data_IF_840203279819
#
_entry.id   IF_840203279819
#
_cell.length_a   1.000
_cell.length_b   1.000
_cell.length_c   1.000
_cell.angle_alpha   90.00
_cell.angle_beta   90.00
_cell.angle_gamma   90.00
#
_symmetry.space_group_name_H-M   'P 1'
#
loop_
_entity.id
_entity.type
_entity.pdbx_description
1 polymer ?
#
# COMPACT_ATOMS: atom_id res chain seq x y z
N UNK A 1 1.82 -24.10 35.29
CA UNK A 1 0.34 -23.78 35.50
C UNK A 1 0.06 -23.85 33.52
N UNK A 2 -1.12 -24.68 33.89
CA UNK A 2 -1.46 -24.86 32.14
C UNK A 2 -2.43 -24.02 31.95
N UNK A 3 -2.41 -24.37 30.30
CA UNK A 3 -3.40 -23.44 29.34
C UNK A 3 -5.01 -23.49 30.17
N UNK A 4 -5.25 -24.42 30.95
CA UNK A 4 -6.67 -24.88 31.15
C UNK A 4 -7.11 -23.72 32.05
N UNK A 5 -6.34 -23.20 33.08
CA UNK A 5 -6.79 -21.99 34.10
C UNK A 5 -7.25 -20.58 33.18
N UNK A 6 -6.89 -20.60 31.87
CA UNK A 6 -7.48 -19.69 31.24
C UNK A 6 -8.50 -19.91 29.59
N UNK A 7 -9.35 -20.80 30.30
CA UNK A 7 -10.10 -21.24 29.32
C UNK A 7 -9.79 -21.91 27.89
N UNK A 8 -8.53 -21.95 27.81
CA UNK A 8 -7.36 -21.93 26.46
C UNK A 8 -7.24 -23.47 26.10
N UNK A 9 -7.45 -24.43 27.32
CA UNK A 9 -7.63 -25.77 27.33
C UNK A 9 -7.84 -27.19 26.52
N UNK A 10 -8.92 -26.53 25.21
CA UNK A 10 -8.90 -26.98 24.32
C UNK A 10 -8.46 -26.70 22.93
N UNK A 11 -7.41 -25.74 22.87
CA UNK A 11 -7.29 -25.09 21.68
C UNK A 11 -5.89 -25.89 21.18
N UNK A 12 -5.02 -26.31 22.07
CA UNK A 12 -4.70 -27.70 21.36
C UNK A 12 -4.85 -28.87 20.82
N UNK A 13 -6.06 -29.33 21.26
CA UNK A 13 -6.91 -30.26 20.91
C UNK A 13 -7.32 -30.25 19.57
N UNK A 14 -7.96 -28.94 19.52
CA UNK A 14 -8.96 -27.85 18.32
C UNK A 14 -7.30 -27.94 16.88
N UNK A 15 -6.40 -27.64 17.64
CA UNK A 15 -5.05 -27.12 16.40
C UNK A 15 -4.76 -28.61 16.21
N UNK A 16 -4.83 -29.78 16.60
CA UNK A 16 -4.18 -31.21 17.00
C UNK A 16 -5.63 -31.80 15.78
N UNK A 17 -7.00 -31.33 15.48
CA UNK A 17 -7.65 -32.20 14.79
C UNK A 17 -8.07 -31.31 13.72
N UNK A 18 -7.28 -30.08 13.48
CA UNK A 18 -7.28 -28.85 11.93
C UNK A 18 -6.16 -29.62 11.39
N UNK A 19 -4.47 -29.58 12.30
CA UNK A 19 -3.93 -30.63 11.30
C UNK A 19 -4.19 -32.19 10.72
N UNK A 20 -4.25 -32.51 11.86
CA UNK A 20 -4.91 -34.10 11.77
C UNK A 20 -6.02 -34.02 10.42
N UNK A 21 -7.07 -33.21 10.22
CA UNK A 21 -8.05 -32.80 9.13
C UNK A 21 -7.25 -32.30 7.75
N UNK A 22 -6.17 -31.27 7.51
CA UNK A 22 -5.41 -31.02 6.72
C UNK A 22 -4.54 -32.25 6.03
N UNK A 23 -3.98 -33.23 7.12
CA UNK A 23 -3.58 -34.77 7.02
C UNK A 23 -3.82 -35.23 6.18
N UNK A 24 -5.68 -35.47 6.51
CA UNK A 24 -6.00 -36.27 5.92
C UNK A 24 -6.58 -35.51 4.57
N UNK A 25 -7.02 -34.28 4.42
CA UNK A 25 -7.21 -33.96 2.86
C UNK A 25 -6.21 -33.79 2.02
N UNK A 26 -4.82 -33.25 2.46
CA UNK A 26 -3.93 -33.71 1.94
C UNK A 26 -3.37 -35.29 1.68
N UNK A 27 -3.89 -35.91 2.33
CA UNK A 27 -3.59 -37.08 1.46
C UNK A 27 -4.90 -38.14 0.86
N UNK A 28 -5.81 -37.36 1.24
CA UNK A 28 -6.65 -37.30 -0.16
C UNK A 28 -6.75 -36.90 -1.47
N UNK A 29 -6.11 -35.59 -1.31
CA UNK A 29 -5.36 -34.95 -2.61
C UNK A 29 -4.32 -35.70 -3.31
N UNK A 30 -3.68 -35.90 -2.29
CA UNK A 30 -2.06 -36.92 -2.70
C UNK A 30 -2.68 -38.26 -2.95
N UNK A 31 -3.76 -38.62 -3.11
CA UNK A 31 -3.89 -39.53 -4.00
C UNK A 31 -3.49 -39.68 -5.43
N UNK A 32 -2.65 -39.84 -6.58
CA UNK A 32 -2.27 -39.52 -7.25
C UNK A 32 -2.95 -39.68 -8.58
N UNK A 33 -3.11 -37.88 -9.04
CA UNK A 33 -3.61 -36.82 -9.73
C UNK A 33 -3.87 -38.37 -10.63
N UNK A 34 -5.36 -39.59 -11.10
CA UNK A 34 -5.40 -40.35 -11.68
C UNK A 34 -4.76 -39.91 -12.90
N UNK A 35 -3.63 -40.76 -12.88
CA UNK A 35 -2.03 -40.40 -13.51
C UNK A 35 -3.30 -40.10 -15.53
N UNK A 36 -3.06 -38.81 -15.51
CA UNK A 36 -3.91 -38.31 -16.40
C UNK A 36 -3.09 -38.68 -17.56
N UNK A 37 -3.89 -40.15 -18.49
CA UNK A 37 -2.67 -40.50 -19.68
C UNK A 37 -1.78 -39.93 -19.88
N UNK A 38 -0.42 -39.90 -20.24
CA UNK A 38 0.63 -39.25 -20.60
C UNK A 38 -0.07 -39.22 -22.18
N UNK A 39 -0.68 -39.10 -22.63
CA UNK A 39 -0.87 -38.85 -23.92
C UNK A 39 0.72 -38.32 -24.54
N UNK A 40 1.08 -39.58 -25.47
CA UNK A 40 2.74 -39.06 -26.47
C UNK A 40 1.74 -38.35 -27.05
N UNK A 41 2.04 -36.81 -26.70
CA UNK A 41 1.00 -35.74 -27.83
C UNK A 41 2.09 -35.46 -28.48
N UNK A 42 2.15 -35.47 -29.97
CA UNK A 42 2.82 -35.49 -30.87
C UNK A 42 2.93 -33.57 -31.22
N UNK A 43 3.97 -33.00 -31.06
CA UNK A 43 4.00 -31.22 -31.40
C UNK A 43 2.88 -31.32 -32.79
N UNK A 44 2.10 -32.35 -33.18
CA UNK A 44 0.74 -31.97 -34.03
C UNK A 44 -0.34 -31.59 -33.61
N UNK A 45 -0.58 -32.73 -32.08
CA UNK A 45 -1.97 -32.33 -31.68
C UNK A 45 -1.68 -30.69 -30.22
N UNK A 46 -0.57 -30.27 -30.14
CA UNK A 46 -0.12 -29.28 -29.85
C UNK A 46 -0.55 -27.84 -30.77
N UNK A 47 -0.44 -27.92 -31.75
CA UNK A 47 -0.48 -27.05 -32.97
C UNK A 47 -2.12 -26.83 -33.30
N UNK A 48 -2.88 -28.12 -33.09
CA UNK A 48 -4.30 -28.19 -33.50
C UNK A 48 -5.21 -28.23 -32.31
N UNK A 49 -4.16 -28.17 -30.79
CA UNK A 49 -5.27 -27.47 -29.51
C UNK A 49 -4.93 -25.90 -29.75
N UNK A 50 -4.07 -25.57 -30.53
CA UNK A 50 -3.56 -24.20 -30.04
C UNK A 50 -4.64 -23.21 -31.16
N UNK A 51 -4.87 -23.91 -31.81
CA UNK A 51 -5.64 -22.69 -33.27
C UNK A 51 -7.13 -22.08 -32.90
N UNK A 52 -7.87 -23.18 -32.02
CA UNK A 52 -9.27 -22.49 -31.36
C UNK A 52 -8.78 -21.32 -30.51
N UNK A 53 -7.29 -21.90 -29.75
CA UNK A 53 -6.90 -20.39 -28.74
C UNK A 53 -6.71 -19.60 -29.27
N UNK A 54 -6.21 -19.54 -31.00
CA UNK A 54 -5.37 -18.21 -31.42
C UNK A 54 -6.87 -17.52 -31.59
N UNK A 55 -7.96 -18.41 -32.45
CA UNK A 55 -9.20 -17.88 -32.86
C UNK A 55 -9.48 -17.19 -31.53
N UNK A 56 -9.89 -17.70 -30.54
CA UNK A 56 -10.29 -17.00 -29.39
C UNK A 56 -9.82 -15.66 -28.88
N UNK A 57 -8.47 -15.70 -28.96
CA UNK A 57 -8.01 -14.87 -28.37
C UNK A 57 -8.07 -13.30 -29.58
N UNK A 58 -8.06 -13.78 -30.74
CA UNK A 58 -8.45 -12.88 -31.95
C UNK A 58 -9.96 -11.72 -31.21
N UNK A 59 -10.96 -12.85 -31.36
CA UNK A 59 -11.89 -12.21 -30.45
C UNK A 59 -12.10 -11.50 -29.14
N UNK A 60 -11.32 -11.51 -28.44
CA UNK A 60 -10.82 -10.88 -27.17
C UNK A 60 -10.26 -9.53 -27.56
N UNK A 61 -9.58 -9.44 -29.10
CA UNK A 61 -9.15 -8.06 -29.45
C UNK A 61 -10.38 -7.03 -29.43
N UNK A 62 -9.89 -5.50 -29.53
CA UNK A 62 -10.82 -4.39 -29.25
C UNK A 62 -12.19 -4.30 -30.51
N UNK A 63 -12.91 -3.78 -30.11
CA UNK A 63 -14.14 -3.61 -31.40
C UNK A 63 -13.46 -3.10 -32.31
N UNK A 64 -13.73 -3.68 -33.55
CA UNK A 64 -13.83 -2.67 -35.24
C UNK A 64 -14.64 -2.21 -35.07
N UNK A 65 -14.52 -0.65 -34.85
CA UNK A 65 -15.77 0.39 -35.08
C UNK A 65 -15.29 0.80 -36.87
N UNK A 66 -17.19 0.61 -37.45
CA UNK A 66 -16.95 1.05 -38.44
C UNK A 66 -18.04 2.87 -38.74
N UNK A 67 -17.01 3.92 -38.46
CA UNK A 67 -18.21 4.72 -38.63
C UNK A 67 -17.69 5.54 -39.93
N UNK A 68 -18.82 6.15 -40.78
CA UNK A 68 -19.29 6.57 -41.97
C UNK A 68 -19.70 8.47 -41.81
N UNK A 69 -18.95 9.00 -42.45
CA UNK A 69 -18.80 10.76 -42.39
C UNK A 69 -19.47 10.83 -43.75
N UNK A 70 -20.11 12.29 -43.84
CA UNK A 70 -20.43 12.92 -45.13
C UNK A 70 -19.74 14.09 -44.86
N UNK A 71 -18.95 14.10 -46.22
CA UNK A 71 -17.76 15.23 -46.37
C UNK A 71 -17.86 16.55 -45.77
N UNK A 72 -19.07 17.29 -45.72
CA UNK A 72 -19.23 18.38 -45.24
C UNK A 72 -19.25 18.54 -43.26
N UNK A 73 -19.24 16.99 -42.61
CA UNK A 73 -19.54 17.03 -41.01
C UNK A 73 -18.71 15.90 -40.74
N UNK A 74 -17.23 16.11 -40.67
CA UNK A 74 -16.85 15.15 -39.98
C UNK A 74 -15.89 15.53 -38.64
N UNK A 75 -16.27 15.24 -37.61
CA UNK A 75 -15.75 15.04 -35.89
C UNK A 75 -14.51 14.82 -36.08
N UNK A 76 -13.72 15.02 -35.11
CA UNK A 76 -12.52 14.34 -34.69
C UNK A 76 -13.44 13.13 -34.54
N UNK A 77 -12.30 11.49 -34.40
CA UNK A 77 -12.59 10.60 -33.99
C UNK A 77 -11.45 10.26 -33.09
N UNK A 78 -12.44 10.14 -31.68
CA UNK A 78 -11.45 9.62 -30.57
C UNK A 78 -11.69 8.14 -30.12
N UNK A 79 -10.45 7.91 -29.36
CA UNK A 79 -10.33 6.25 -29.12
C UNK A 79 -9.83 5.35 -29.97
N UNK A 80 -8.56 5.74 -31.11
CA UNK A 80 -8.41 5.14 -32.20
C UNK A 80 -7.38 4.54 -32.16
N UNK A 81 -7.84 3.24 -31.37
CA UNK A 81 -5.83 2.73 -30.73
C UNK A 81 -5.40 2.18 -32.36
N UNK A 82 -5.76 2.06 -33.55
CA UNK A 82 -5.35 1.68 -34.98
C UNK A 82 -6.22 1.46 -35.32
N UNK A 83 -6.11 2.75 -37.08
CA UNK A 83 -6.82 3.18 -38.49
C UNK A 83 -6.33 1.51 -38.89
N UNK A 84 -7.65 0.62 -39.21
CA UNK A 84 -7.35 -0.17 -40.03
C UNK A 84 -7.83 -0.27 -41.29
N UNK A 85 -8.94 1.01 -41.92
CA UNK A 85 -9.15 1.51 -43.22
C UNK A 85 -9.32 2.74 -43.17
N UNK A 86 -9.32 3.88 -44.30
CA UNK A 86 -10.05 4.45 -44.33
C UNK A 86 -10.34 4.69 -45.94
N UNK A 87 -11.70 4.56 -46.27
CA UNK A 87 -11.94 5.37 -47.63
C UNK A 87 -12.92 6.35 -47.83
N UNK A 88 -12.46 6.78 -49.03
CA UNK A 88 -13.00 7.91 -49.10
C UNK A 88 -13.77 8.40 -50.84
N UNK A 89 -14.83 9.11 -51.09
CA UNK A 89 -15.14 8.90 -52.13
C UNK A 89 -16.93 8.92 -52.25
N UNK A 90 -17.56 8.37 -53.95
CA UNK A 90 -18.61 7.62 -54.05
C UNK A 90 -18.53 6.45 -54.70
N UNK A 91 -19.79 6.09 -54.71
CA UNK A 91 -19.70 4.16 -55.37
C UNK A 91 -20.76 5.25 -56.71
N UNK A 92 -20.14 4.76 -57.50
CA UNK A 92 -20.97 5.33 -59.32
C UNK A 92 -20.44 3.95 -59.92
N UNK A 93 -20.92 4.25 -61.07
CA UNK A 93 -20.55 3.05 -62.20
C UNK A 93 -19.27 3.24 -63.07
N UNK A 94 -18.42 4.72 -62.58
CA UNK A 94 -17.49 4.79 -62.91
C UNK A 94 -16.76 5.11 -61.59
N UNK A 95 -16.95 5.09 -60.41
CA UNK A 95 -16.18 5.38 -59.36
C UNK A 95 -16.14 4.66 -58.21
N UNK A 96 -15.12 4.75 -57.60
CA UNK A 96 -14.79 3.84 -56.43
C UNK A 96 -14.28 4.97 -55.37
N UNK A 97 -14.19 4.35 -54.41
CA UNK A 97 -13.43 4.46 -53.21
C UNK A 97 -12.17 4.72 -52.61
N UNK A 98 -11.33 5.99 -52.94
CA UNK A 98 -9.86 5.89 -53.15
C UNK A 98 -9.46 5.34 -51.65
N UNK A 99 -8.87 4.45 -51.38
CA UNK A 99 -8.07 4.15 -50.09
C UNK A 99 -7.16 4.88 -49.39
N UNK A 100 -7.21 5.60 -48.57
CA UNK A 100 -6.80 7.00 -48.26
C UNK A 100 -5.93 6.68 -46.73
N UNK A 101 -5.73 5.17 -46.59
CA UNK A 101 -5.22 4.73 -44.84
C UNK A 101 -4.19 5.15 -44.20
N UNK A 102 -3.32 4.91 -45.48
CA UNK A 102 -1.88 5.52 -44.96
C UNK A 102 -1.62 7.31 -44.94
N UNK A 103 -1.99 7.74 -45.22
CA UNK A 103 -2.50 8.93 -45.37
C UNK A 103 -2.82 9.55 -44.18
N UNK A 104 -4.15 8.87 -43.81
CA UNK A 104 -5.05 9.08 -42.45
C UNK A 104 -4.35 8.68 -41.14
N UNK A 105 -3.36 7.95 -41.31
CA UNK A 105 -2.47 6.94 -40.25
C UNK A 105 -1.32 8.04 -39.93
N UNK A 106 -0.73 8.38 -41.12
CA UNK A 106 0.54 9.22 -40.62
C UNK A 106 0.21 10.99 -40.20
N UNK A 107 -1.22 11.05 -41.03
CA UNK A 107 -0.82 13.08 -40.94
C UNK A 107 -1.94 13.64 -39.90
N UNK A 108 -2.87 12.59 -39.81
CA UNK A 108 -4.30 12.36 -38.85
C UNK A 108 -4.43 11.86 -37.83
N UNK A 109 -3.44 10.81 -37.27
CA UNK A 109 -4.14 9.98 -36.02
C UNK A 109 -2.95 10.30 -35.11
N UNK A 110 -2.99 11.55 -33.97
CA UNK A 110 -2.20 11.39 -32.86
C UNK A 110 -2.91 11.07 -31.83
N UNK A 111 -1.72 9.96 -30.83
CA UNK A 111 -2.22 10.18 -29.38
C UNK A 111 -3.67 9.50 -29.43
N UNK A 112 -4.14 8.43 -30.37
CA UNK A 112 -5.38 8.30 -29.97
C UNK A 112 -6.57 8.53 -30.57
N UNK A 113 -6.45 9.71 -31.37
CA UNK A 113 -7.38 10.82 -31.66
C UNK A 113 -7.37 10.96 -33.03
N UNK A 114 -8.10 10.68 -34.24
CA UNK A 114 -8.12 10.62 -35.29
C UNK A 114 -8.88 12.49 -35.99
N UNK A 115 -7.98 13.21 -35.96
CA UNK A 115 -8.00 14.52 -36.08
C UNK A 115 -8.79 14.97 -37.67
N UNK A 116 -10.14 15.38 -37.51
CA UNK A 116 -10.80 15.18 -39.15
C UNK A 116 -11.58 16.54 -38.77
N UNK A 117 -11.50 17.05 -37.51
CA UNK A 117 -12.42 18.52 -37.89
C UNK A 117 -11.76 19.87 -38.38
N UNK A 118 -12.13 20.26 -39.44
CA UNK A 118 -11.53 21.41 -40.30
C UNK A 118 -10.56 20.79 -41.22
N UNK A 119 -10.84 19.33 -41.57
CA UNK A 119 -9.95 19.23 -42.97
C UNK A 119 -10.48 18.86 -43.81
N UNK A 120 -10.67 19.86 -44.93
CA UNK A 120 -10.87 19.36 -46.20
C UNK A 120 -10.60 18.27 -46.96
N UNK A 121 -11.77 17.33 -47.00
CA UNK A 121 -11.05 15.99 -47.38
C UNK A 121 -11.32 15.70 -48.55
N UNK A 122 -11.72 16.69 -49.68
CA UNK A 122 -11.73 17.19 -51.01
C UNK A 122 -10.61 17.31 -51.29
N UNK A 123 -9.56 18.15 -50.74
CA UNK A 123 -8.45 18.82 -51.04
C UNK A 123 -7.71 17.87 -50.42
N UNK A 124 -7.54 17.55 -49.07
CA UNK A 124 -6.19 16.53 -48.68
C UNK A 124 -6.27 15.06 -49.37
N UNK A 125 -7.47 14.29 -49.80
CA UNK A 125 -7.57 13.10 -50.54
C UNK A 125 -8.27 13.26 -52.03
N UNK A 126 -8.68 14.62 -52.42
CA UNK A 126 -8.93 14.50 -54.19
C UNK A 126 -8.24 14.20 -55.05
N UNK A 127 -8.27 13.69 -56.05
CA UNK A 127 -7.24 14.00 -57.31
C UNK A 127 -7.21 14.62 -57.96
N UNK A 128 -5.63 15.63 -57.13
CA UNK A 128 -5.56 16.94 -57.65
C UNK A 128 -5.14 17.21 -59.31
N UNK A 129 -5.62 16.24 -60.46
CA UNK A 129 -5.78 16.23 -61.85
C UNK A 129 -6.89 17.25 -61.96
N UNK A 130 -6.52 18.45 -63.33
CA UNK A 130 -8.00 19.10 -63.79
C UNK A 130 -9.09 18.25 -64.30
N UNK A 131 -8.46 17.35 -65.03
CA UNK A 131 -9.54 16.37 -65.84
C UNK A 131 -10.28 16.05 -64.65
N UNK A 132 -9.81 15.54 -63.49
CA UNK A 132 -10.40 14.81 -62.31
C UNK A 132 -11.29 15.82 -61.87
N UNK A 133 -11.10 17.11 -61.61
CA UNK A 133 -11.79 18.33 -60.82
C UNK A 133 -13.28 18.25 -62.02
N UNK A 134 -12.98 18.41 -63.27
CA UNK A 134 -14.10 18.41 -64.06
C UNK A 134 -14.94 17.35 -64.22
N UNK A 135 -14.74 16.06 -64.11
CA UNK A 135 -15.44 15.01 -64.27
C UNK A 135 -16.20 14.83 -62.75
N UNK A 136 -15.61 15.84 -61.35
CA UNK A 136 -16.36 15.52 -60.37
C UNK A 136 -17.04 16.53 -60.69
N UNK A 137 -17.14 17.47 -60.78
CA UNK A 137 -18.26 18.73 -60.96
C UNK A 137 -19.62 18.57 -61.70
N UNK A 138 -19.33 17.24 -62.85
CA UNK A 138 -20.33 17.05 -63.91
C UNK A 138 -21.16 15.71 -62.74
N UNK A 139 -20.16 15.44 -62.36
CA UNK A 139 -21.04 14.38 -61.51
C UNK A 139 -21.38 14.41 -60.25
N UNK A 140 -21.18 15.67 -59.55
CA UNK A 140 -22.05 16.17 -58.44
C UNK A 140 -23.25 16.71 -58.48
N UNK A 141 -23.46 17.51 -60.06
CA UNK A 141 -24.80 18.23 -59.97
C UNK A 141 -25.60 17.30 -61.25
N UNK A 142 -25.57 16.27 -61.56
CA UNK A 142 -26.49 15.37 -62.30
C UNK A 142 -26.63 13.84 -61.23
N UNK A 143 -25.90 13.60 -60.49
CA UNK A 143 -26.12 12.41 -59.50
C UNK A 143 -26.27 12.71 -58.38
N UNK A 144 -26.51 13.61 -58.03
CA UNK A 144 -26.47 13.97 -56.09
C UNK A 144 -25.75 12.84 -55.55
N UNK A 145 -24.46 12.33 -55.82
CA UNK A 145 -23.80 11.47 -55.01
C UNK A 145 -22.71 12.51 -54.21
N UNK A 146 -23.39 12.29 -53.01
CA UNK A 146 -22.45 12.87 -51.83
C UNK A 146 -21.30 12.14 -51.64
N UNK A 147 -19.99 12.46 -51.11
CA UNK A 147 -18.57 11.97 -51.19
C UNK A 147 -19.05 11.65 -49.56
N UNK A 148 -18.26 10.37 -49.30
CA UNK A 148 -18.58 9.83 -47.84
C UNK A 148 -16.98 9.43 -47.70
N UNK A 149 -16.72 9.53 -46.34
CA UNK A 149 -15.87 8.82 -45.53
C UNK A 149 -16.02 7.63 -44.94
N UNK A 150 -15.30 6.53 -45.07
CA UNK A 150 -15.62 5.43 -44.46
C UNK A 150 -14.81 5.20 -43.41
N UNK A 151 -14.50 5.26 -41.99
CA UNK A 151 -13.17 4.54 -41.51
C UNK A 151 -13.56 3.00 -40.84
N UNK A 152 -12.83 2.27 -40.68
CA UNK A 152 -12.58 0.89 -40.21
C UNK A 152 -11.66 0.88 -39.19
N UNK A 153 -11.30 1.29 -38.01
CA UNK A 153 -10.45 1.44 -36.52
C UNK A 153 -10.85 0.39 -35.42
N UNK A 154 -9.72 0.18 -34.94
CA UNK A 154 -10.10 -0.65 -33.61
C UNK A 154 -9.79 0.10 -32.66
N UNK A 155 -10.84 -0.14 -31.76
CA UNK A 155 -10.91 1.05 -30.41
C UNK A 155 -10.24 1.10 -29.96
N UNK A 156 -9.67 1.73 -28.81
CA UNK A 156 -8.93 1.95 -27.71
C UNK A 156 -10.04 1.87 -26.28
N UNK A 157 -10.96 1.86 -26.20
CA UNK A 157 -11.84 2.51 -25.20
C UNK A 157 -12.01 0.67 -24.81
N UNK A 158 -11.38 0.12 -23.90
CA UNK A 158 -11.65 -0.95 -23.11
C UNK A 158 -12.95 -1.17 -23.19
N UNK A 159 -13.47 -2.92 -24.01
CA UNK A 159 -15.08 -3.03 -23.24
C UNK A 159 -15.44 -3.53 -22.28
N UNK A 160 -16.58 -3.03 -21.93
CA UNK A 160 -17.17 -3.30 -20.32
C UNK A 160 -17.23 -4.88 -20.26
N UNK A 161 -16.18 -5.42 -18.68
CA UNK A 161 -15.73 -6.23 -18.74
C UNK A 161 -17.28 -7.35 -18.98
N UNK A 162 -18.60 -6.93 -18.67
CA UNK A 162 -19.87 -7.89 -18.91
C UNK A 162 -19.45 -8.09 -20.69
N UNK A 163 -19.43 -7.45 -21.61
CA UNK A 163 -19.50 -7.66 -22.44
C UNK A 163 -18.04 -8.90 -23.09
N UNK A 164 -17.29 -9.11 -22.30
CA UNK A 164 -16.28 -10.03 -22.83
C UNK A 164 -16.01 -10.75 -21.89
N UNK A 165 -16.66 -10.90 -20.88
CA UNK A 165 -16.51 -11.94 -19.73
C UNK A 165 -17.35 -13.66 -20.05
N UNK A 166 -17.84 -13.57 -20.95
CA UNK A 166 -18.47 -14.53 -21.71
C UNK A 166 -17.37 -15.54 -22.47
N UNK A 167 -16.61 -14.41 -23.16
CA UNK A 167 -15.71 -14.50 -24.39
C UNK A 167 -14.66 -15.06 -23.59
N UNK A 168 -13.98 -14.71 -22.36
CA UNK A 168 -13.11 -15.48 -21.37
C UNK A 168 -13.08 -16.63 -21.00
N UNK A 169 -14.85 -16.68 -20.48
CA UNK A 169 -15.28 -17.79 -19.53
C UNK A 169 -15.23 -18.84 -20.48
N UNK A 170 -15.53 -19.12 -21.37
CA UNK A 170 -15.21 -19.74 -22.71
C UNK A 170 -13.95 -20.39 -22.80
N UNK A 171 -12.95 -19.32 -23.15
CA UNK A 171 -11.45 -19.11 -23.72
C UNK A 171 -11.02 -20.51 -22.14
N UNK A 172 -10.97 -19.81 -20.93
CA UNK A 172 -10.55 -20.49 -19.82
C UNK A 172 -11.01 -21.90 -19.82
N UNK A 173 -12.03 -22.31 -20.08
CA UNK A 173 -13.16 -23.51 -19.84
C UNK A 173 -12.77 -24.27 -20.78
N UNK A 174 -12.03 -23.67 -22.17
CA UNK A 174 -11.26 -24.64 -23.11
C UNK A 174 -10.20 -24.96 -23.18
N UNK A 175 -9.50 -23.69 -22.16
CA UNK A 175 -7.77 -24.33 -22.01
C UNK A 175 -7.93 -25.16 -20.78
N UNK A 176 -8.85 -25.12 -20.14
CA UNK A 176 -9.07 -26.22 -18.85
C UNK A 176 -8.82 -27.49 -19.29
N UNK A 177 -9.89 -27.85 -20.20
CA UNK A 177 -10.78 -28.56 -20.78
C UNK A 177 -9.18 -29.47 -21.66
N UNK A 178 -8.89 -28.78 -22.44
CA UNK A 178 -7.40 -29.55 -23.02
C UNK A 178 -6.10 -29.53 -22.53
N UNK A 179 -6.38 -29.08 -20.84
CA UNK A 179 -5.46 -29.44 -19.97
C UNK A 179 -3.74 -28.18 -20.20
N UNK A 180 -4.13 -27.05 -20.55
CA UNK A 180 -3.38 -25.71 -20.58
C UNK A 180 -3.35 -25.24 -19.44
N UNK A 181 -4.40 -25.12 -18.25
CA UNK A 181 -4.11 -25.42 -17.60
C UNK A 181 -4.50 -26.15 -16.28
N UNK A 182 -4.00 -26.05 -15.12
CA UNK A 182 -3.74 -26.77 -14.12
C UNK A 182 -5.11 -26.02 -12.96
N UNK A 183 -5.59 -27.51 -12.64
CA UNK A 183 -6.85 -27.41 -11.71
C UNK A 183 -5.85 -27.29 -10.32
N UNK A 184 -5.35 -26.22 -9.90
CA UNK A 184 -5.06 -25.98 -8.59
C UNK A 184 -6.23 -25.64 -7.51
N UNK A 185 -5.95 -25.50 -6.41
CA UNK A 185 -7.38 -24.69 -5.53
C UNK A 185 -8.84 -24.62 -6.01
N UNK A 186 -9.59 -26.16 -6.60
CA UNK A 186 -10.15 -25.19 -7.55
C UNK A 186 -11.52 -25.50 -6.10
N UNK A 187 -11.29 -26.57 -4.84
CA UNK A 187 -12.02 -26.61 -3.54
C UNK A 187 -11.74 -25.40 -2.72
N UNK A 188 -10.95 -24.42 -2.86
CA UNK A 188 -10.27 -23.69 -1.38
C UNK A 188 -11.25 -22.22 -2.22
N UNK A 189 -11.95 -22.00 -2.63
CA UNK A 189 -13.03 -21.18 -2.95
C UNK A 189 -13.00 -20.26 -1.54
N UNK A 190 -13.84 -21.00 -0.85
CA UNK A 190 -14.18 -19.90 0.68
C UNK A 190 -13.07 -19.75 1.72
N UNK A 191 -11.65 -19.79 1.24
CA UNK A 191 -10.58 -19.45 2.22
C UNK A 191 -10.31 -18.53 1.57
N UNK A 192 -10.33 -17.72 0.26
CA UNK A 192 -10.29 -16.34 -0.05
C UNK A 192 -11.25 -15.17 0.82
N UNK A 193 -11.89 -15.95 1.75
CA UNK A 193 -12.94 -15.02 1.92
C UNK A 193 -12.39 -15.20 3.31
N UNK A 194 -11.38 -15.69 3.84
CA UNK A 194 -10.91 -15.55 4.81
C UNK A 194 -9.57 -14.97 5.54
N UNK A 195 -9.01 -14.52 4.21
CA UNK A 195 -7.34 -14.21 4.40
C UNK A 195 -7.52 -12.54 4.91
N UNK A 196 -8.87 -12.08 5.03
CA UNK A 196 -8.62 -10.33 5.55
C UNK A 196 -8.69 -10.48 6.62
N UNK A 197 -9.14 -11.81 7.38
CA UNK A 197 -9.61 -11.89 8.58
C UNK A 197 -7.55 -12.16 9.41
N UNK A 198 -7.50 -13.72 8.36
CA UNK A 198 -5.88 -13.67 8.98
C UNK A 198 -5.13 -12.68 8.74
N UNK A 199 -4.14 -11.83 8.08
CA UNK A 199 -3.75 -10.69 7.48
C UNK A 199 -4.20 -9.40 8.70
N UNK A 200 -5.54 -9.41 8.86
CA UNK A 200 -5.88 -8.32 10.06
C UNK A 200 -5.10 -8.73 11.20
N UNK A 201 -5.10 -9.88 11.82
CA UNK A 201 -3.94 -10.31 13.04
C UNK A 201 -2.50 -9.70 13.00
N UNK A 202 -2.01 -9.95 12.21
CA UNK A 202 -0.57 -9.36 11.39
C UNK A 202 -0.82 -7.68 11.51
N UNK A 203 -1.43 -7.02 11.16
CA UNK A 203 -1.82 -5.88 10.89
C UNK A 203 -2.17 -5.50 12.28
N UNK A 204 -2.76 -5.97 13.17
CA UNK A 204 -2.96 -5.46 14.60
C UNK A 204 -1.67 -5.29 15.53
N UNK A 205 -1.16 -6.50 15.04
CA UNK A 205 0.39 -6.38 15.89
C UNK A 205 0.71 -5.35 15.40
N UNK A 206 0.92 -4.99 14.13
CA UNK A 206 1.84 -4.16 14.03
C UNK A 206 1.60 -2.83 14.60
N UNK A 207 0.42 -2.40 13.80
CA UNK A 207 -0.60 -1.35 14.48
C UNK A 207 -0.17 -0.89 15.99
N UNK A 208 0.05 -2.10 17.05
CA UNK A 208 -0.08 -2.21 18.01
C UNK A 208 1.33 -1.50 18.50
N UNK A 209 2.43 -2.45 17.37
CA UNK A 209 4.44 -1.67 17.65
C UNK A 209 4.43 -0.27 17.25
N UNK A 210 3.80 -0.08 15.86
CA UNK A 210 3.66 1.16 16.16
C UNK A 210 3.26 2.70 16.53
N UNK A 211 2.21 2.01 17.50
CA UNK A 211 1.42 2.99 18.29
C UNK A 211 2.11 3.19 19.66
N UNK A 212 3.26 2.19 19.95
CA UNK A 212 4.18 2.48 21.13
C UNK A 212 5.26 3.17 20.87
N UNK A 213 5.61 4.05 19.43
CA UNK A 213 6.16 5.15 19.44
C UNK A 213 5.90 5.88 19.49
N UNK A 214 4.16 6.24 19.73
CA UNK A 214 3.67 7.62 20.42
C UNK A 214 2.81 7.59 20.86
N UNK A 215 2.69 6.38 21.95
CA UNK A 215 1.82 6.38 22.93
C UNK A 215 2.15 4.72 24.32
N UNK A 216 1.84 5.22 24.59
CA UNK A 216 2.42 4.12 25.61
C UNK A 216 1.23 2.49 25.76
N UNK A 217 1.46 1.69 26.06
CA UNK A 217 1.05 0.49 25.97
C UNK A 217 -0.41 -0.09 26.43
N UNK A 218 -0.48 0.65 27.55
CA UNK A 218 -2.18 0.61 28.78
C UNK A 218 -3.11 1.80 28.06
N UNK A 219 -2.77 2.55 26.79
CA UNK A 219 -3.12 3.59 26.27
C UNK A 219 -4.15 2.91 24.67
N UNK A 220 -3.57 2.07 24.69
CA UNK A 220 -4.13 1.27 23.20
C UNK A 220 -5.42 0.54 23.27
N UNK A 221 -5.92 1.46 21.80
CA UNK A 221 -7.69 0.52 22.07
C UNK A 221 -8.27 -0.39 21.74
N UNK A 222 -7.82 -1.71 22.32
CA UNK A 222 -7.59 -2.98 22.46
C UNK A 222 -8.82 -3.62 22.36
N UNK A 223 -10.25 -3.07 22.71
CA UNK A 223 -11.44 -3.39 22.45
C UNK A 223 -12.02 -2.94 21.18
N UNK A 224 -11.55 -1.58 20.89
CA UNK A 224 -12.10 -1.20 19.43
C UNK A 224 -11.39 -2.19 17.97
N UNK A 225 -9.96 -2.58 18.36
CA UNK A 225 -9.64 -3.28 17.24
C UNK A 225 -9.95 -4.73 17.38
N UNK A 226 -10.19 -5.38 18.56
CA UNK A 226 -11.13 -6.72 18.35
C UNK A 226 -12.08 -6.65 17.82
N UNK A 227 -13.59 -5.56 17.76
CA UNK A 227 -14.92 -5.09 17.66
C UNK A 227 -14.87 -5.49 16.38
N UNK A 228 -13.91 -4.83 15.78
CA UNK A 228 -13.56 -4.50 14.58
C UNK A 228 -12.95 -6.19 13.70
N UNK A 229 -12.50 -6.37 14.02
CA UNK A 229 -11.51 -7.63 13.73
C UNK A 229 -13.26 -8.74 13.71
N UNK A 230 -13.87 -9.23 15.05
CA UNK A 230 -14.88 -10.25 14.86
C UNK A 230 -16.08 -9.35 14.27
N UNK A 231 -16.59 -8.06 13.89
CA UNK A 231 -17.14 -7.86 12.58
C UNK A 231 -16.87 -8.05 11.65
N UNK A 232 -15.88 -7.69 11.32
CA UNK A 232 -15.49 -7.87 9.50
C UNK A 232 -15.33 -9.72 9.77
N UNK A 233 -14.86 -10.93 10.45
CA UNK A 233 -14.78 -11.72 10.19
C UNK A 233 -16.38 -12.72 10.70
N UNK A 234 -17.38 -11.83 10.59
CA UNK A 234 -18.81 -12.00 10.96
C UNK A 234 -18.94 -12.10 9.48
N UNK A 235 -18.82 -10.56 8.84
CA UNK A 235 -18.83 -9.92 7.58
C UNK A 235 -18.73 -11.70 6.83
N UNK A 236 -17.33 -11.66 6.57
CA UNK A 236 -16.11 -12.84 5.72
C UNK A 236 -16.99 -13.94 5.70
N UNK A 237 -17.64 -14.56 6.89
CA UNK A 237 -18.58 -15.40 7.38
C UNK A 237 -20.19 -15.74 6.08
N UNK A 238 -20.50 -14.57 6.51
CA UNK A 238 -21.61 -14.49 5.77
C UNK A 238 -21.59 -14.39 4.04
N UNK A 239 -20.30 -14.30 4.03
CA UNK A 239 -20.21 -14.21 2.00
C UNK A 239 -19.93 -15.71 2.27
N UNK A 240 -19.27 -16.24 2.79
CA UNK A 240 -18.71 -17.70 2.71
C UNK A 240 -20.21 -18.54 2.73
N UNK A 241 -21.24 -17.98 3.79
CA UNK A 241 -22.16 -18.60 3.80
C UNK A 241 -23.49 -18.69 2.75
N UNK A 242 -23.59 -17.54 1.86
CA UNK A 242 -23.89 -17.47 1.42
C UNK A 242 -23.79 -17.76 -0.59
N UNK A 243 -22.03 -18.10 -0.98
CA UNK A 243 -21.77 -18.71 -1.61
C UNK A 243 -21.44 -19.83 -1.62
N UNK A 244 -20.66 -20.71 -0.79
CA UNK A 244 -20.81 -21.79 -0.03
C UNK A 244 -21.26 -22.48 0.42
N UNK A 245 -22.49 -21.92 1.25
CA UNK A 245 -23.30 -22.89 2.30
C UNK A 245 -22.87 -22.58 3.57
N UNK A 246 -23.66 -23.10 4.91
CA UNK A 246 -23.42 -22.99 6.21
C UNK A 246 -22.21 -24.10 6.33
N UNK A 247 -22.17 -24.88 5.95
CA UNK A 247 -21.13 -25.90 6.68
C UNK A 247 -19.79 -25.45 5.98
N UNK A 248 -19.36 -25.07 4.97
CA UNK A 248 -18.50 -24.05 4.65
C UNK A 248 -17.67 -22.78 5.24
N UNK A 249 -19.16 -22.39 5.72
CA UNK A 249 -18.86 -20.88 6.81
C UNK A 249 -18.40 -21.14 7.68
N UNK A 250 -19.03 -22.46 8.54
CA UNK A 250 -18.51 -22.23 9.70
C UNK A 250 -18.10 -23.97 10.19
N UNK A 251 -17.35 -25.17 9.35
CA UNK A 251 -16.83 -26.04 9.54
C UNK A 251 -15.42 -26.26 8.29
N UNK A 252 -15.45 -25.16 7.50
CA UNK A 252 -13.64 -25.01 6.66
C UNK A 252 -12.91 -24.60 7.84
N UNK A 253 -11.65 -24.90 7.42
CA UNK A 253 -10.39 -24.76 7.82
C UNK A 253 -10.12 -23.58 7.87
N UNK A 254 -10.57 -22.63 6.92
CA UNK A 254 -10.47 -21.16 6.79
C UNK A 254 -11.34 -20.66 8.10
N UNK A 255 -12.01 -20.94 8.40
CA UNK A 255 -12.84 -20.02 9.39
C UNK A 255 -12.35 -20.65 10.28
N UNK A 256 -12.04 -22.04 10.86
CA UNK A 256 -11.02 -22.22 12.00
C UNK A 256 -10.08 -21.54 12.00
N UNK A 257 -8.91 -21.60 11.20
CA UNK A 257 -7.70 -20.74 11.48
C UNK A 257 -7.68 -19.47 11.56
N UNK A 258 -9.06 -18.46 11.06
CA UNK A 258 -9.57 -17.37 11.19
C UNK A 258 -10.12 -16.91 12.78
N UNK A 259 -10.89 -18.19 13.39
CA UNK A 259 -11.71 -17.96 14.68
C UNK A 259 -10.48 -18.58 15.88
N UNK A 260 -10.00 -19.52 15.62
CA UNK A 260 -8.84 -19.79 16.75
C UNK A 260 -7.65 -18.65 17.31
N UNK A 261 -7.08 -18.50 16.20
CA UNK A 261 -6.26 -17.24 16.38
C UNK A 261 -6.76 -15.62 17.07
N UNK A 262 -8.32 -15.70 16.36
CA UNK A 262 -9.06 -14.56 16.83
C UNK A 262 -9.09 -15.00 18.28
N UNK A 263 -9.37 -15.56 18.80
CA UNK A 263 -10.25 -16.17 19.85
C UNK A 263 -8.41 -16.43 20.98
N UNK A 264 -7.80 -16.17 20.94
CA UNK A 264 -6.05 -16.09 21.22
C UNK A 264 -5.81 -14.85 21.41
N UNK A 265 -5.82 -13.87 19.95
CA UNK A 265 -6.06 -12.68 20.21
C UNK A 265 -6.88 -11.62 21.06
N UNK A 266 -7.99 -11.99 21.17
CA UNK A 266 -9.16 -11.53 22.10
C UNK A 266 -8.52 -11.77 23.59
N UNK A 267 -8.19 -13.01 24.05
CA UNK A 267 -7.77 -13.53 25.51
C UNK A 267 -6.44 -12.60 25.73
N UNK A 268 -5.57 -12.40 24.58
CA UNK A 268 -4.34 -11.61 24.83
C UNK A 268 -4.48 -10.49 25.36
N UNK A 269 -5.07 -9.76 24.48
CA UNK A 269 -5.26 -8.46 24.00
C UNK A 269 -6.21 -8.02 25.03
N UNK A 270 -7.62 -8.54 25.69
CA UNK A 270 -8.08 -8.33 27.09
C UNK A 270 -7.29 -9.14 28.43
N UNK A 271 -6.03 -9.20 28.40
CA UNK A 271 -5.19 -9.43 29.37
C UNK A 271 -4.44 -8.38 29.91
N UNK A 272 -4.27 -7.34 28.62
CA UNK A 272 -3.74 -6.22 28.21
C UNK A 272 -4.43 -5.57 28.83
N UNK A 273 -5.79 -5.51 28.11
CA UNK A 273 -6.96 -4.19 28.35
C UNK A 273 -7.23 -4.01 30.07
N UNK A 274 -7.19 -5.67 31.04
CA UNK A 274 -7.23 -5.73 32.27
C UNK A 274 -6.46 -5.19 32.64
N UNK A 275 -5.26 -5.52 32.71
CA UNK A 275 -3.99 -4.78 33.49
C UNK A 275 -3.50 -3.37 32.86
N UNK A 276 -4.31 -2.08 31.63
CA UNK A 276 -4.41 -1.34 31.21
C UNK A 276 -5.55 -0.64 32.56
N UNK A 277 -7.00 -1.01 32.63
CA UNK A 277 -7.70 -0.39 33.51
C UNK A 277 -7.32 0.06 34.49
N UNK A 278 -6.88 -0.64 35.33
CA UNK A 278 -6.31 0.26 36.85
C UNK A 278 -5.73 1.67 36.64
N UNK A 279 -4.85 2.11 35.60
CA UNK A 279 -4.06 2.79 35.03
C UNK A 279 -4.46 3.59 34.02
N UNK A 280 -5.89 3.31 33.64
CA UNK A 280 -6.65 3.92 33.02
C UNK A 280 -7.81 4.66 33.89
N UNK A 281 -7.70 4.11 35.21
CA UNK A 281 -9.15 4.70 36.05
C UNK A 281 -8.46 5.45 37.03
N UNK A 282 -7.08 5.87 36.70
CA UNK A 282 -6.52 7.11 37.92
C UNK A 282 -6.87 8.29 37.37
N UNK A 283 -7.36 9.03 38.69
CA UNK A 283 -7.74 10.57 38.67
C UNK A 283 -6.81 11.44 36.67
N UNK A 284 -7.21 12.09 36.24
CA UNK A 284 -6.91 12.79 34.91
C UNK A 284 -5.90 13.22 35.42
N UNK A 285 -5.80 14.29 37.02
CA UNK A 285 -4.73 14.92 37.25
C UNK A 285 -3.44 14.31 37.36
N UNK A 286 -3.49 12.89 37.63
CA UNK A 286 -2.33 12.28 37.87
C UNK A 286 -1.71 11.80 36.62
N UNK A 287 -1.94 12.43 35.22
CA UNK A 287 -1.29 11.80 33.86
C UNK A 287 -1.47 10.28 33.40
N UNK A 288 -2.11 9.40 34.37
CA UNK A 288 -2.29 8.45 34.20
C UNK A 288 -4.08 8.21 33.76
N UNK A 289 -4.24 8.26 32.60
CA UNK A 289 -5.98 8.49 32.47
C UNK A 289 -5.86 8.15 30.57
N UNK A 290 -7.13 7.40 30.47
CA UNK A 290 -7.77 7.42 29.19
C UNK A 290 -7.85 8.19 28.06
N UNK A 291 -8.13 9.55 28.53
CA UNK A 291 -8.29 10.75 27.32
C UNK A 291 -7.12 11.13 27.06
N UNK A 292 -6.66 11.31 25.67
CA UNK A 292 -5.38 12.14 25.39
C UNK A 292 -5.50 13.60 25.04
N UNK A 293 -5.05 14.38 25.83
CA UNK A 293 -4.92 15.82 25.74
C UNK A 293 -3.88 15.60 25.03
N UNK A 294 -4.75 16.55 23.22
CA UNK A 294 -3.56 16.98 21.82
C UNK A 294 -3.20 18.10 22.44
N UNK A 295 -3.28 18.66 23.57
CA UNK A 295 -2.40 19.68 23.91
C UNK A 295 -1.16 19.93 24.88
N UNK A 296 -1.15 18.48 25.01
CA UNK A 296 0.02 17.74 25.57
C UNK A 296 1.05 16.80 25.10
N UNK A 297 0.57 16.74 23.71
CA UNK A 297 1.19 15.77 22.93
C UNK A 297 2.86 16.33 22.50
N UNK A 298 3.15 17.68 23.04
CA UNK A 298 4.14 18.46 22.34
C UNK A 298 4.74 19.01 23.58
N UNK A 299 6.56 19.04 23.01
CA UNK A 299 7.16 19.52 24.51
C UNK A 299 7.25 20.84 24.10
N UNK A 300 7.61 21.95 25.02
CA UNK A 300 8.57 23.34 24.72
C UNK A 300 9.86 22.79 24.99
N UNK A 301 10.26 23.21 23.68
CA UNK A 301 11.77 23.78 24.43
C UNK A 301 12.25 25.31 23.90
N UNK A 302 12.91 25.52 25.20
CA UNK A 302 13.48 27.08 24.92
C UNK A 302 15.26 26.80 24.88
N UNK A 303 15.57 27.64 23.80
CA UNK A 303 16.66 27.66 22.76
C UNK A 303 17.73 28.51 22.34
N UNK A 304 18.49 27.98 22.69
CA UNK A 304 19.64 29.77 22.85
C UNK A 304 20.85 29.70 21.30
N UNK A 305 20.87 30.24 20.85
CA UNK A 305 21.57 30.96 19.46
C UNK A 305 22.46 31.81 19.57
N UNK A 306 23.74 31.78 19.56
CA UNK A 306 24.44 33.20 19.60
C UNK A 306 23.60 33.86 18.70
N UNK A 307 23.87 35.57 19.26
CA UNK A 307 22.81 36.48 18.43
C UNK A 307 24.03 36.89 17.14
N UNK A 308 25.03 36.46 16.91
CA UNK A 308 24.98 36.57 15.78
C UNK A 308 25.07 35.52 14.45
N UNK A 309 24.54 34.37 14.91
CA UNK A 309 23.61 33.57 13.94
C UNK A 309 22.14 33.69 13.33
N UNK A 310 22.37 33.69 12.43
CA UNK A 310 21.13 33.40 12.10
C UNK A 310 19.76 32.51 12.61
N UNK A 311 18.56 32.17 12.79
CA UNK A 311 17.61 31.08 13.08
C UNK A 311 17.99 30.22 11.74
N UNK A 312 18.10 28.79 11.69
CA UNK A 312 17.79 28.10 10.88
C UNK A 312 16.13 28.20 10.75
N UNK A 313 15.55 27.59 9.47
CA UNK A 313 14.36 27.01 9.43
C UNK A 313 13.95 25.97 10.13
N UNK A 314 13.30 26.38 11.27
CA UNK A 314 13.52 24.76 12.02
C UNK A 314 12.80 23.98 11.88
N UNK A 315 11.56 24.17 10.74
CA UNK A 315 10.99 22.84 9.68
C UNK A 315 11.89 22.34 8.80
N UNK A 316 13.31 23.09 8.34
CA UNK A 316 14.17 22.26 7.63
C UNK A 316 14.97 21.49 8.69
N UNK A 317 15.37 21.56 10.08
CA UNK A 317 15.60 21.13 10.86
C UNK A 317 15.25 19.56 11.16
N UNK A 318 13.51 19.65 11.55
CA UNK A 318 12.85 18.64 12.04
C UNK A 318 11.52 19.14 10.90
N UNK A 319 10.88 18.50 10.27
CA UNK A 319 9.39 18.06 10.40
C UNK A 319 8.40 18.81 11.01
N UNK A 320 8.43 17.87 12.37
CA UNK A 320 7.70 18.80 13.49
C UNK A 320 7.66 19.46 14.41
N UNK A 321 8.78 20.27 14.08
CA UNK A 321 9.56 21.26 15.12
C UNK A 321 8.96 22.54 14.71
N UNK A 322 8.58 23.65 15.24
CA UNK A 322 7.83 24.74 15.20
C UNK A 322 7.92 25.66 16.32
N UNK A 323 8.62 27.16 15.78
CA UNK A 323 8.60 28.17 16.39
C UNK A 323 7.43 28.27 17.16
N UNK A 324 7.20 28.75 18.17
CA UNK A 324 5.79 29.79 18.79
C UNK A 324 6.30 31.02 19.51
N UNK A 325 7.63 31.02 19.60
CA UNK A 325 7.96 32.60 19.88
C UNK A 325 9.40 32.90 19.72
N UNK A 326 9.37 34.42 19.62
CA UNK A 326 11.22 34.30 19.50
C UNK A 326 11.41 35.94 20.99
N UNK A 327 11.63 35.35 22.23
CA UNK A 327 11.55 36.28 23.37
C UNK A 327 12.73 37.53 22.63
N UNK A 328 13.66 37.21 22.28
CA UNK A 328 14.63 38.33 22.20
C UNK A 328 15.67 37.46 21.32
N UNK A 329 16.21 38.48 20.30
CA UNK A 329 17.52 37.65 18.82
C UNK A 329 18.75 37.23 20.11
N UNK A 330 18.34 35.45 19.47
CA UNK A 330 19.07 34.81 20.04
C UNK A 330 18.30 33.93 20.94
N UNK A 331 17.37 33.90 21.25
CA UNK A 331 16.14 33.25 22.14
C UNK A 331 15.52 32.61 21.74
N UNK A 332 14.45 31.31 21.64
CA UNK A 332 13.74 30.66 20.49
C UNK A 332 12.78 30.12 21.91
N UNK A 333 11.43 30.23 21.62
CA UNK A 333 10.84 28.99 22.03
C UNK A 333 10.33 28.00 20.98
N UNK A 334 10.44 26.83 20.93
CA UNK A 334 9.89 25.68 20.05
C UNK A 334 9.07 25.10 20.42
N UNK A 335 8.02 24.46 19.89
CA UNK A 335 7.06 23.23 20.06
C UNK A 335 7.83 22.01 19.10
N UNK A 336 8.11 21.06 20.19
CA UNK A 336 8.70 19.64 20.10
C UNK A 336 7.84 18.15 20.20
N UNK A 337 7.73 17.56 19.11
CA UNK A 337 7.24 16.32 19.50
C UNK A 337 7.18 15.32 20.85
N UNK A 338 6.57 14.70 21.60
CA UNK A 338 6.80 14.00 22.55
C UNK A 338 7.51 12.62 22.12
N UNK A 339 7.88 11.69 23.31
CA UNK A 339 8.54 10.29 23.05
C UNK A 339 9.35 9.85 21.97
N UNK A 340 9.31 9.00 20.97
CA UNK A 340 10.10 8.99 20.41
C UNK A 340 10.74 9.83 19.63
N UNK A 341 10.32 10.47 18.90
CA UNK A 341 9.54 11.57 18.00
C UNK A 341 10.31 12.95 18.58
N UNK A 342 10.73 13.24 20.08
CA UNK A 342 11.36 14.03 20.40
C UNK A 342 13.08 13.42 20.68
N UNK A 343 13.27 12.22 20.41
CA UNK A 343 14.75 12.20 20.53
C UNK A 343 15.17 12.62 18.94
N UNK A 344 13.99 12.30 18.03
CA UNK A 344 14.86 12.70 16.72
C UNK A 344 15.05 13.93 16.45
N UNK A 345 14.04 14.77 16.82
CA UNK A 345 14.22 16.08 16.99
C UNK A 345 15.39 16.69 17.51
N UNK A 346 15.59 16.18 18.59
CA UNK A 346 16.91 16.73 19.76
C UNK A 346 18.09 16.33 18.56
N UNK A 347 17.82 15.26 18.43
CA UNK A 347 19.26 14.57 17.56
C UNK A 347 19.57 15.16 16.25
N UNK A 348 18.04 16.11 15.78
CA UNK A 348 18.45 16.89 14.80
C UNK A 348 18.91 18.47 14.80
N UNK A 349 18.58 18.93 15.92
CA UNK A 349 19.06 20.21 16.74
C UNK A 349 20.66 19.83 16.90
N UNK A 350 20.87 18.65 17.28
CA UNK A 350 21.98 18.60 17.75
C UNK A 350 23.34 18.82 16.63
N UNK A 351 23.02 18.78 15.35
CA UNK A 351 23.60 18.74 14.15
C UNK A 351 23.68 20.29 14.08
N UNK A 352 22.91 21.66 14.53
CA UNK A 352 22.71 23.10 14.28
C UNK A 352 24.01 23.38 15.05
N UNK A 353 25.18 24.01 14.61
CA UNK A 353 26.06 24.45 15.50
C UNK A 353 25.91 25.51 16.57
N UNK A 354 26.43 25.60 17.93
CA UNK A 354 26.23 26.70 18.85
C UNK A 354 25.26 26.46 19.16
N UNK A 355 23.71 25.69 18.88
CA UNK A 355 22.75 26.04 19.15
C UNK A 355 22.63 25.24 20.72
N UNK A 356 22.25 25.54 22.13
CA UNK A 356 21.98 25.16 23.26
C UNK A 356 20.63 25.13 23.54
N UNK A 357 19.80 23.87 23.80
CA UNK A 357 18.52 23.81 24.43
C UNK A 357 18.46 24.05 26.49
N UNK A 358 17.87 25.30 26.47
CA UNK A 358 18.11 25.55 28.04
C UNK A 358 17.35 25.19 29.11
N UNK A 359 16.25 24.86 28.14
CA UNK A 359 15.24 24.19 28.75
C UNK A 359 13.85 23.26 28.22
N UNK A 360 13.56 22.07 28.59
CA UNK A 360 12.37 20.89 27.88
C UNK A 360 11.08 20.80 28.81
N UNK A 361 10.26 21.66 28.41
CA UNK A 361 8.93 21.58 29.48
C UNK A 361 9.10 22.36 30.99
N UNK A 362 10.18 23.68 31.31
CA UNK A 362 10.16 23.44 32.71
C UNK A 362 11.33 22.57 33.46
N UNK A 363 11.73 21.88 32.68
CA UNK A 363 12.70 20.82 33.45
C UNK A 363 13.95 21.01 33.25
N UNK A 364 14.94 21.23 34.08
CA UNK A 364 16.46 21.18 33.79
C UNK A 364 17.16 19.87 33.70
N UNK A 365 16.77 18.96 33.99
CA UNK A 365 17.20 17.85 33.95
C UNK A 365 16.65 16.81 33.24
N UNK A 366 17.32 15.92 32.12
CA UNK A 366 16.93 14.69 31.28
C UNK A 366 17.12 13.78 31.44
N UNK A 367 16.35 12.43 31.35
CA UNK A 367 16.88 11.03 30.78
C UNK A 367 17.00 11.14 29.75
N UNK A 368 17.88 10.30 29.57
CA UNK A 368 18.68 9.87 28.48
C UNK A 368 19.26 8.36 28.27
N UNK A 369 19.11 7.58 27.66
CA UNK A 369 19.05 5.95 27.36
C UNK A 369 19.84 6.28 26.18
N UNK A 370 21.63 5.71 26.63
CA UNK A 370 22.53 5.50 25.29
C UNK A 370 22.97 3.42 25.41
N UNK A 371 23.61 3.31 24.15
CA UNK A 371 23.67 2.00 24.23
C UNK A 371 25.85 2.09 23.99
N UNK A 372 26.36 1.69 24.49
CA UNK A 372 27.67 0.96 24.78
C UNK A 372 28.04 0.30 23.67
N UNK A 373 28.80 0.76 22.40
CA UNK A 373 29.65 -0.72 21.76
C UNK A 373 31.05 -1.26 22.10
N UNK A 374 31.87 -0.31 23.17
CA UNK A 374 33.08 -0.43 24.25
C UNK A 374 32.87 0.16 25.29
N UNK A 375 32.01 -0.99 26.18
CA UNK A 375 31.35 0.13 27.31
C UNK A 375 32.58 0.25 28.88
N UNK A 376 33.34 -0.51 28.62
CA UNK A 376 34.55 0.34 29.08
C UNK A 376 35.38 1.43 29.13
N UNK A 377 35.52 1.91 27.90
CA UNK A 377 36.16 2.88 27.86
C UNK A 377 34.83 4.26 27.33
N UNK A 378 33.86 3.71 26.61
CA UNK A 378 32.64 4.92 26.53
C UNK A 378 31.98 5.23 27.82
N UNK A 379 32.09 4.25 28.82
CA UNK A 379 31.53 4.33 30.44
C UNK A 379 32.42 5.55 30.60
N UNK A 380 33.66 5.78 30.75
CA UNK A 380 34.35 6.50 31.28
C UNK A 380 34.20 7.87 30.79
N UNK A 381 34.32 8.05 29.60
CA UNK A 381 34.00 9.05 29.01
C UNK A 381 32.63 9.75 29.16
N UNK A 382 31.56 9.29 29.11
CA UNK A 382 30.25 9.74 29.62
C UNK A 382 30.45 10.08 31.34
N UNK A 383 31.21 9.37 32.00
CA UNK A 383 31.69 9.95 33.67
C UNK A 383 31.99 11.26 33.60
N UNK A 384 33.19 11.46 32.61
CA UNK A 384 34.12 12.82 32.66
C UNK A 384 33.01 13.92 32.07
N UNK A 385 32.02 13.53 31.32
CA UNK A 385 31.35 14.29 30.51
C UNK A 385 30.70 15.79 31.23
N UNK A 386 30.93 16.89 31.44
CA UNK A 386 30.51 17.97 31.95
C UNK A 386 28.65 17.60 32.14
N UNK A 387 27.96 17.98 33.26
CA UNK A 387 26.28 17.47 32.99
C UNK A 387 26.01 16.52 32.54
N UNK A 388 26.39 15.51 33.21
CA UNK A 388 25.82 14.38 32.79
C UNK A 388 26.33 13.23 34.12
N UNK A 389 25.42 12.54 34.77
CA UNK A 389 25.47 12.02 35.77
C UNK A 389 25.05 10.08 35.08
N UNK A 390 25.86 9.46 35.38
CA UNK A 390 25.53 7.93 34.89
C UNK A 390 24.30 7.49 36.52
N UNK A 391 23.37 7.10 35.87
CA UNK A 391 22.31 6.50 36.66
C UNK A 391 22.41 5.15 37.27
N UNK A 392 22.39 4.06 35.92
CA UNK A 392 22.06 2.91 35.65
C UNK A 392 22.74 2.36 34.68
N UNK A 393 23.64 1.60 34.68
CA UNK A 393 24.01 0.00 33.72
C UNK A 393 23.37 -0.75 33.62
N UNK A 394 22.98 -1.44 32.65
CA UNK A 394 22.18 -2.75 32.89
C UNK A 394 22.16 -3.30 31.27
N UNK A 395 22.17 -4.41 31.04
CA UNK A 395 21.35 -5.32 29.84
C UNK A 395 20.28 -6.00 28.96
N UNK A 396 20.13 -6.44 28.36
CA UNK A 396 18.76 -6.78 28.01
C UNK A 396 19.25 -8.18 27.78
N UNK A 397 18.69 -9.09 28.01
CA UNK A 397 18.47 -10.63 27.58
C UNK A 397 18.45 -10.90 26.23
N UNK A 398 18.21 -10.07 25.54
CA UNK A 398 18.19 -9.71 23.78
C UNK A 398 17.60 -8.38 23.67
N UNK A 399 17.86 -8.23 22.22
CA UNK A 399 17.97 -6.75 21.32
C UNK A 399 16.69 -7.26 20.32
N UNK A 400 16.81 -8.44 20.10
CA UNK A 400 15.65 -8.92 19.20
C UNK A 400 16.19 -9.22 17.89
N UNK A 401 17.67 -9.81 18.04
CA UNK A 401 18.15 -9.30 16.65
C UNK A 401 19.40 -10.80 16.63
N UNK A 402 20.35 -11.28 15.92
CA UNK A 402 21.23 -12.05 16.19
C UNK A 402 22.66 -11.83 16.91
N UNK A 403 22.63 -10.58 17.23
CA UNK A 403 23.93 -9.75 17.76
C UNK A 403 23.55 -10.12 19.33
N UNK A 404 25.02 -9.97 19.85
CA UNK A 404 24.70 -9.69 21.42
C UNK A 404 24.12 -8.46 21.93
N UNK A 405 23.12 -8.44 22.75
CA UNK A 405 22.36 -7.58 23.64
C UNK A 405 23.69 -6.35 23.86
N UNK A 406 23.70 -5.47 23.50
CA UNK A 406 24.98 -4.32 23.89
C UNK A 406 24.49 -3.52 25.72
N UNK A 407 25.66 -3.38 26.15
CA UNK A 407 25.18 -3.14 27.66
C UNK A 407 24.61 -1.07 27.12
N UNK A 408 23.90 -0.63 28.09
CA UNK A 408 23.06 0.19 27.92
C UNK A 408 23.09 0.87 29.44
N UNK A 409 23.33 2.34 29.16
CA UNK A 409 23.23 3.04 29.99
C UNK A 409 22.48 4.38 30.23
N UNK A 410 21.58 4.42 31.64
CA UNK A 410 20.81 5.56 31.71
C UNK A 410 21.37 6.75 31.93
N UNK A 411 21.57 8.00 32.04
CA UNK A 411 21.85 9.41 32.08
C UNK A 411 20.90 10.20 32.41
N UNK A 412 21.41 10.66 33.68
CA UNK A 412 20.67 12.28 34.05
C UNK A 412 21.85 13.32 33.32
N UNK A 413 21.10 13.90 32.80
CA UNK A 413 21.67 14.87 31.70
C UNK A 413 20.74 16.78 32.34
N UNK A 414 22.33 17.44 32.13
CA UNK A 414 21.78 19.04 32.77
C UNK A 414 21.15 19.83 31.20
N UNK A 415 20.43 19.96 31.05
CA UNK A 415 19.10 20.19 29.72
C UNK A 415 20.72 21.33 28.94
N UNK A 416 20.92 22.22 29.78
CA UNK A 416 21.93 23.33 28.66
C UNK A 416 23.58 22.67 28.18
N UNK A 417 23.67 21.07 28.97
CA UNK A 417 24.66 19.65 27.97
C UNK A 417 24.18 18.82 27.09
N UNK A 418 22.83 18.72 27.13
CA UNK A 418 22.08 17.67 26.36
C UNK A 418 22.51 17.66 24.64
N UNK A 419 23.01 19.06 23.81
CA UNK A 419 23.32 19.02 22.81
C UNK A 419 24.36 18.85 22.62
N UNK A 420 25.05 19.21 23.79
CA UNK A 420 26.96 18.65 23.92
C UNK A 420 27.46 17.93 23.93
N UNK A 421 26.30 17.00 24.59
CA UNK A 421 26.60 15.26 24.68
C UNK A 421 25.99 14.60 23.21
N UNK A 422 25.15 14.83 23.36
CA UNK A 422 24.70 14.31 21.99
C UNK A 422 25.91 14.19 20.87
N UNK A 423 26.23 15.26 20.60
CA UNK A 423 27.22 15.71 20.00
C UNK A 423 28.48 14.69 20.15
N UNK A 424 28.84 14.11 21.38
CA UNK A 424 29.92 14.14 22.15
C UNK A 424 29.62 12.52 21.88
N UNK A 425 28.43 12.16 22.04
CA UNK A 425 28.40 10.77 22.37
C UNK A 425 28.27 9.92 20.53
N UNK A 426 28.35 10.87 19.60
CA UNK A 426 28.01 10.84 18.24
C UNK A 426 29.80 10.04 17.86
N UNK A 427 30.93 11.00 18.33
CA UNK A 427 32.09 11.20 17.93
C UNK A 427 32.43 10.32 18.61
N UNK A 428 32.08 9.53 19.64
CA UNK A 428 32.89 8.32 20.93
C UNK A 428 31.96 7.18 19.80
N UNK A 429 31.35 6.89 18.91
CA UNK A 429 30.52 5.86 18.91
C UNK A 429 29.20 5.27 19.63
N UNK A 430 28.76 6.44 20.62
CA UNK A 430 27.77 5.81 21.79
C UNK A 430 26.72 6.02 21.04
N UNK A 431 25.54 5.25 20.91
CA UNK A 431 24.35 5.21 19.80
C UNK A 431 23.78 6.20 21.18
N UNK A 432 22.70 7.16 20.58
CA UNK A 432 21.55 7.91 21.79
C UNK A 432 20.42 7.09 21.39
N UNK A 433 19.71 6.20 22.03
CA UNK A 433 18.54 5.52 21.75
C UNK A 433 17.29 5.90 21.80
N UNK A 434 17.37 6.67 23.54
CA UNK A 434 16.17 7.81 23.33
C UNK A 434 16.17 8.33 24.54
N UNK A 435 15.68 10.04 24.41
CA UNK A 435 15.80 10.81 25.45
C UNK A 435 14.22 10.70 25.97
N UNK A 436 13.79 10.80 26.95
CA UNK A 436 12.87 10.55 27.59
C UNK A 436 12.25 12.01 27.55
N UNK A 437 10.94 12.43 27.23
CA UNK A 437 9.86 13.36 27.84
C UNK A 437 9.74 13.02 29.39
N UNK A 438 8.95 14.33 29.51
CA UNK A 438 8.73 14.43 31.03
C UNK A 438 7.16 14.22 30.74
N UNK A 439 6.77 12.90 30.11
CA UNK A 439 4.92 12.55 30.17
C UNK A 439 4.70 12.06 31.22
N UNK A 440 4.28 12.84 32.56
CA UNK A 440 3.00 12.26 32.93
C UNK A 440 2.89 13.97 33.85
N UNK A 441 1.70 14.59 33.45
CA UNK A 441 0.68 15.22 33.70
C UNK A 441 -0.26 15.56 32.80
#
# INVERSE_FOLDING_TARGET
MGLSLVGLGDVPRLWKLAQARRRAEAAAVARPARKQPRLGRSETWREDALAPVRAAVEELEPDIVKKTFEEHAVPDVEHVAELLSAKFGYTSLTARYLDVTERMRAEHLHDGVLKLKGVDLRRAFGSDGPVAKALDGLRAGVLSAHRRLVLVYRSSVDPEPEDVMPRINGLLDYLSGCGFTRQLHVQDGEYTWFKLTEWMQVEMLQIFGRSLDTSVWYRFPYTQFLRIYFETLYAETSIVKERHGAKKAYASSGFVMSFVPGIMMAALMGQLQLLALPLQMLPKETGFGAQRDPSKLYEQLVVELPPTAQPPDWSSVHEQLRELDCLVPGLHVLRAPTLKALTGALLALARVPSLRVLEVSNQRHIQVRVRLQEPAAQLQQLKVMKGCQVMLQFEYPSNGTADPPGTVVALCVTVPYLLSMIRACARHGIEVQQIFDFWCT
#
